data_IF_282817594986
#
_entry.id   IF_282817594986
#
_cell.length_a   1.000
_cell.length_b   1.000
_cell.length_c   1.000
_cell.angle_alpha   90.00
_cell.angle_beta   90.00
_cell.angle_gamma   90.00
#
_symmetry.space_group_name_H-M   'P 1'
#
loop_
_entity.id
_entity.type
_entity.pdbx_description
1 polymer ?
#
# COMPACT_ATOMS: atom_id res chain seq x y z
N UNK A 1 2.82 -10.31 -19.15
CA UNK A 1 2.23 -10.22 -17.52
C UNK A 1 2.64 -9.29 -16.83
N UNK A 2 1.23 -8.66 -16.10
CA UNK A 2 1.28 -7.20 -15.51
C UNK A 2 2.30 -7.15 -14.08
N UNK A 3 2.78 -5.98 -13.85
CA UNK A 3 3.77 -5.95 -13.06
C UNK A 3 3.00 -4.92 -12.30
N UNK A 4 3.47 -4.94 -10.54
CA UNK A 4 2.46 -4.55 -9.78
C UNK A 4 3.46 -3.89 -9.11
N UNK A 5 3.36 -2.74 -8.26
CA UNK A 5 4.61 -1.93 -7.57
C UNK A 5 3.88 -1.48 -6.51
N UNK A 6 3.80 -2.34 -5.40
CA UNK A 6 3.22 -1.82 -3.64
C UNK A 6 3.76 -0.19 -3.42
N UNK A 7 3.18 0.83 -3.08
CA UNK A 7 3.66 1.49 -2.81
C UNK A 7 3.03 1.87 -0.88
N UNK A 8 4.22 1.79 -0.16
CA UNK A 8 3.71 1.85 1.70
C UNK A 8 3.85 2.82 2.68
N UNK A 9 3.47 4.43 2.03
CA UNK A 9 3.83 5.70 2.55
C UNK A 9 4.33 5.26 3.95
N UNK A 10 5.65 6.67 4.74
CA UNK A 10 5.72 6.12 5.87
C UNK A 10 4.75 6.53 6.45
N UNK A 11 3.95 6.53 7.88
CA UNK A 11 3.02 6.76 8.60
C UNK A 11 3.55 7.38 9.89
N UNK A 12 3.79 8.60 10.13
CA UNK A 12 3.91 9.68 11.41
C UNK A 12 3.62 8.43 12.98
N UNK A 13 5.12 8.34 13.21
CA UNK A 13 5.15 7.93 14.46
C UNK A 13 5.14 6.23 14.48
N UNK A 14 6.01 5.67 12.84
CA UNK A 14 5.82 4.43 12.53
C UNK A 14 7.30 4.42 11.27
N UNK A 15 7.52 3.40 11.74
CA UNK A 15 9.26 2.90 10.87
C UNK A 15 7.88 2.74 9.31
N UNK A 16 9.14 2.86 8.66
CA UNK A 16 8.12 2.59 6.93
C UNK A 16 8.86 1.34 6.47
N UNK A 17 7.80 0.45 6.11
CA UNK A 17 7.36 -1.14 5.90
C UNK A 17 8.25 -1.04 4.55
N UNK A 18 9.22 -2.14 4.05
CA UNK A 18 9.59 -2.05 2.94
C UNK A 18 10.30 -0.95 1.77
N UNK A 19 10.86 -0.28 2.82
CA UNK A 19 11.61 0.99 2.60
C UNK A 19 10.57 2.67 1.05
N UNK A 20 9.24 1.91 1.75
CA UNK A 20 8.15 2.94 0.85
C UNK A 20 7.64 1.63 -0.35
N UNK A 21 7.94 0.70 -0.23
CA UNK A 21 7.22 -0.01 -1.92
C UNK A 21 8.16 -0.93 -2.29
N UNK A 22 8.13 -2.44 -2.88
CA UNK A 22 8.34 -2.98 -3.45
C UNK A 22 7.77 -3.59 -4.82
N UNK A 23 8.91 -4.36 -5.47
CA UNK A 23 8.66 -4.30 -6.84
C UNK A 23 7.47 -5.97 -6.43
N UNK A 24 6.49 -6.31 -7.01
CA UNK A 24 5.84 -7.80 -6.85
C UNK A 24 5.76 -8.47 -8.34
N UNK A 25 6.04 -9.46 -8.64
CA UNK A 25 5.97 -10.42 -9.41
C UNK A 25 4.46 -10.95 -9.15
N UNK A 26 3.85 -12.02 -10.43
CA UNK A 26 3.04 -13.10 -9.63
C UNK A 26 3.75 -13.95 -8.55
N UNK A 27 2.84 -13.77 -7.68
CA UNK A 27 3.06 -14.45 -6.10
C UNK A 27 2.87 -13.47 -5.40
N UNK A 28 3.54 -14.22 -3.90
CA UNK A 28 3.21 -13.51 -2.50
C UNK A 28 4.94 -12.56 -1.99
N UNK A 29 4.26 -11.81 -1.15
CA UNK A 29 5.55 -11.00 -0.35
C UNK A 29 4.97 -11.12 1.05
N UNK A 30 5.55 -11.57 2.14
CA UNK A 30 5.18 -11.01 3.23
C UNK A 30 6.15 -10.26 4.33
N UNK A 31 5.67 -9.23 4.88
CA UNK A 31 5.98 -8.07 5.22
C UNK A 31 5.77 -7.33 6.71
N UNK A 32 6.60 -6.93 7.61
CA UNK A 32 6.18 -6.73 9.33
C UNK A 32 5.50 -5.62 9.03
N UNK A 33 5.22 -4.90 10.19
CA UNK A 33 4.42 -3.72 10.23
C UNK A 33 4.62 -3.59 12.03
N UNK A 34 5.18 -2.84 12.24
CA UNK A 34 4.76 -2.30 14.14
C UNK A 34 4.06 -2.27 14.75
N UNK A 35 3.82 -2.53 16.06
CA UNK A 35 2.54 -2.51 17.07
C UNK A 35 1.75 -1.92 16.65
N UNK A 36 0.67 -1.74 16.94
CA UNK A 36 -0.59 -0.60 16.57
C UNK A 36 0.18 0.24 15.34
N UNK A 37 0.45 -0.19 14.04
CA UNK A 37 0.61 0.26 13.31
C UNK A 37 -0.66 0.93 12.35
N UNK A 38 -1.14 1.96 12.46
CA UNK A 38 -1.71 2.19 11.19
C UNK A 38 -1.11 2.93 9.89
N UNK A 39 -2.02 2.68 8.85
CA UNK A 39 -0.76 3.00 7.39
C UNK A 39 -1.74 2.83 6.28
N UNK A 40 -1.46 3.14 5.25
CA UNK A 40 -1.97 2.50 3.58
C UNK A 40 -1.61 2.11 3.04
N UNK A 41 -1.51 1.18 1.91
CA UNK A 41 -1.20 0.80 0.60
C UNK A 41 -1.94 1.01 -0.35
N UNK A 42 -1.11 0.80 -1.39
CA UNK A 42 -1.93 1.11 -2.72
C UNK A 42 -0.68 0.34 -4.07
N UNK A 43 -1.37 0.28 -4.93
CA UNK A 43 -1.06 -0.80 -6.22
C UNK A 43 -0.28 -0.04 -7.57
N UNK A 44 0.65 0.12 -8.22
CA UNK A 44 0.72 1.18 -9.35
C UNK A 44 1.38 -0.12 -10.54
N UNK A 45 0.98 0.25 -11.79
CA UNK A 45 1.06 -0.19 -12.45
C UNK A 45 1.62 0.24 -14.16
N UNK A 46 2.69 0.13 -14.69
CA UNK A 46 2.83 0.59 -16.06
C UNK A 46 4.67 -0.02 -15.65
N UNK A 47 5.48 0.72 -16.71
CA UNK A 47 6.61 0.63 -16.29
C UNK A 47 7.39 1.87 -15.42
N UNK A 48 7.33 1.60 -14.07
CA UNK A 48 7.90 2.65 -12.84
C UNK A 48 9.04 3.10 -12.84
N UNK A 49 10.21 2.19 -13.87
CA UNK A 49 11.80 1.94 -13.39
C UNK A 49 12.11 1.24 -14.69
N UNK A 50 13.12 2.15 -15.10
CA UNK A 50 13.99 1.52 -15.94
C UNK A 50 15.27 0.63 -15.80
N UNK A 51 15.65 -0.31 -15.56
CA UNK A 51 16.82 -0.80 -14.43
C UNK A 51 18.21 -0.25 -14.67
N UNK A 52 18.49 0.23 -15.81
CA UNK A 52 19.85 0.58 -16.03
C UNK A 52 20.18 2.02 -15.65
N UNK A 53 19.20 3.02 -15.60
CA UNK A 53 18.87 4.42 -15.34
C UNK A 53 18.65 4.55 -13.67
N UNK A 54 17.89 3.73 -13.17
CA UNK A 54 17.57 3.86 -11.41
C UNK A 54 16.23 5.26 -11.65
N UNK A 55 15.78 5.49 -13.14
CA UNK A 55 14.65 6.71 -13.45
C UNK A 55 13.87 5.95 -13.48
N UNK A 56 12.73 6.12 -13.68
CA UNK A 56 11.33 5.82 -14.02
C UNK A 56 10.30 6.74 -13.14
N UNK A 57 9.11 6.45 -14.42
CA UNK A 57 7.63 7.18 -14.31
C UNK A 57 6.69 6.36 -14.40
N UNK A 58 5.76 6.11 -13.38
CA UNK A 58 4.77 5.37 -13.45
C UNK A 58 3.28 5.82 -14.24
N UNK A 59 2.97 4.86 -15.09
CA UNK A 59 1.55 5.82 -15.92
C UNK A 59 0.61 5.96 -15.20
N UNK A 60 0.46 5.40 -13.73
CA UNK A 60 -0.90 5.35 -12.67
C UNK A 60 -0.36 5.94 -11.58
N UNK A 61 -0.13 6.95 -11.05
CA UNK A 61 0.57 7.76 -9.91
C UNK A 61 2.23 8.14 -9.65
N UNK A 62 2.78 9.12 -10.26
CA UNK A 62 4.11 9.08 -10.53
C UNK A 62 4.44 10.20 -9.43
N UNK A 63 5.24 9.98 -8.35
CA UNK A 63 5.92 10.56 -7.37
C UNK A 63 6.92 11.04 -7.75
N UNK A 64 7.19 11.83 -8.67
CA UNK A 64 7.99 13.19 -8.93
C UNK A 64 9.54 12.13 -9.65
N UNK A 65 9.87 10.94 -10.18
CA UNK A 65 10.70 10.10 -10.48
C UNK A 65 11.39 9.78 -9.23
N UNK A 66 11.25 9.18 -7.73
CA UNK A 66 12.15 9.00 -6.82
C UNK A 66 11.81 7.16 -6.74
N UNK A 67 13.20 6.51 -6.39
CA UNK A 67 13.24 5.28 -6.09
C UNK A 67 12.38 4.83 -5.25
N UNK A 68 12.26 5.57 -3.87
CA UNK A 68 12.13 5.36 -2.59
C UNK A 68 10.46 6.43 -2.62
N UNK A 69 9.35 5.36 -2.08
CA UNK A 69 8.30 6.48 -1.80
C UNK A 69 8.58 7.15 -0.50
N UNK A 70 9.34 8.35 -0.10
CA UNK A 70 9.84 9.32 0.66
C UNK A 70 8.55 10.27 0.61
N UNK A 71 7.36 9.57 1.74
CA UNK A 71 6.56 10.86 2.36
C UNK A 71 5.04 11.14 1.38
N UNK A 72 4.87 10.88 0.30
CA UNK A 72 4.05 11.81 -0.24
C UNK A 72 2.97 10.43 -0.90
N UNK A 73 1.86 10.31 -0.59
CA UNK A 73 0.86 9.67 -1.28
C UNK A 73 0.68 9.40 -2.29
N UNK A 74 -0.12 8.15 -3.26
CA UNK A 74 -0.11 7.76 -4.60
C UNK A 74 -1.00 9.25 -4.75
N UNK A 75 -0.92 9.75 -6.78
CA UNK A 75 -1.26 10.74 -7.59
C UNK A 75 -2.68 10.04 -7.41
N UNK A 76 -4.06 10.53 -7.74
CA UNK A 76 -4.93 9.91 -7.48
C UNK A 76 -5.45 9.70 -9.42
N UNK A 77 -5.61 8.34 -9.95
CA UNK A 77 -6.79 7.78 -9.37
C UNK A 77 -6.05 6.74 -8.75
N UNK A 78 -6.43 6.09 -7.13
CA UNK A 78 -6.03 5.11 -6.55
C UNK A 78 -6.78 4.47 -5.53
N UNK A 79 -6.94 3.09 -5.78
CA UNK A 79 -7.08 2.45 -5.20
C UNK A 79 -6.34 2.02 -3.91
N UNK A 80 -7.02 2.31 -2.51
CA UNK A 80 -6.59 2.51 -1.34
C UNK A 80 -6.75 1.64 -0.49
N UNK A 81 -5.74 0.75 0.28
CA UNK A 81 -5.97 -0.27 1.01
C UNK A 81 -5.56 0.15 2.64
N UNK A 82 -6.42 0.42 3.62
CA UNK A 82 -6.35 1.69 4.56
C UNK A 82 -6.30 0.33 5.68
N UNK A 83 -5.63 0.42 7.09
CA UNK A 83 -5.60 -0.36 7.75
C UNK A 83 -5.62 0.49 9.49
N UNK A 84 -5.60 0.04 10.54
CA UNK A 84 -5.32 0.57 11.70
C UNK A 84 -4.86 -0.89 12.64
N UNK A 85 -4.21 -1.06 13.28
CA UNK A 85 -3.79 -2.35 13.93
C UNK A 85 -3.86 -2.29 15.38
N UNK A 86 -4.81 -1.72 16.04
CA UNK A 86 -5.34 -1.45 17.26
C UNK A 86 -4.55 0.05 17.40
N UNK A 87 -5.28 0.19 18.48
CA UNK A 87 -4.69 2.34 19.23
C UNK A 87 -4.11 1.91 20.48
N UNK A 88 -4.14 3.06 20.96
CA UNK A 88 -3.35 3.28 22.34
C UNK A 88 -5.00 3.53 23.25
N UNK A 89 -5.98 3.17 22.90
CA UNK A 89 -7.33 3.28 23.38
C UNK A 89 -8.05 1.64 23.25
N UNK A 90 -7.72 0.76 21.79
CA UNK A 90 -8.38 -0.14 21.47
C UNK A 90 -7.72 -1.14 21.12
N UNK A 91 -7.94 -2.43 21.42
CA UNK A 91 -6.93 -3.35 20.83
C UNK A 91 -8.04 -3.75 19.56
N UNK A 92 -8.95 -3.44 18.57
CA UNK A 92 -9.32 -3.69 18.17
C UNK A 92 -8.68 -3.24 16.63
N UNK A 93 -9.23 -4.32 15.70
CA UNK A 93 -8.29 -3.98 14.31
C UNK A 93 -9.41 -3.51 13.20
N UNK A 94 -8.89 -2.07 12.35
CA UNK A 94 -10.00 -1.77 11.59
C UNK A 94 -9.37 -1.96 9.82
N UNK A 95 -9.66 -2.40 8.60
CA UNK A 95 -9.31 -2.60 7.64
C UNK A 95 -10.08 -2.18 6.83
N UNK A 96 -10.14 -1.14 5.42
CA UNK A 96 -11.15 -1.08 4.65
C UNK A 96 -10.45 -0.84 3.00
N UNK A 97 -11.67 -1.34 1.76
CA UNK A 97 -10.77 -0.83 1.13
C UNK A 97 -11.65 0.45 0.04
N UNK A 98 -10.58 1.46 0.15
CA UNK A 98 -10.81 3.26 0.10
C UNK A 98 -11.03 3.00 -1.50
N UNK A 99 -12.08 4.10 -1.70
CA UNK A 99 -12.17 4.83 -3.59
C UNK A 99 -12.89 6.10 -3.15
N UNK A 100 -11.57 6.82 -2.14
CA UNK A 100 -11.93 8.23 -2.12
C UNK A 100 -10.92 8.66 -2.71
N UNK A 101 -9.84 8.22 -3.25
CA UNK A 101 -9.29 8.77 -4.25
C UNK A 101 -9.38 8.03 -5.41
N UNK A 102 -10.09 7.40 -5.70
CA UNK A 102 -10.52 6.87 -6.94
C UNK A 102 -10.20 5.44 -7.37
N UNK A 103 -10.36 5.22 -8.60
CA UNK A 103 -9.99 3.56 -8.47
C UNK A 103 -9.12 2.96 -10.02
N UNK A 104 -7.81 2.26 -9.53
CA UNK A 104 -6.89 1.92 -10.78
C UNK A 104 -6.48 0.16 -10.85
N UNK A 105 -6.83 -0.27 -9.51
CA UNK A 105 -6.63 -1.82 -9.32
C UNK A 105 -7.79 -2.74 -8.39
N UNK A 106 -8.10 -3.92 -8.98
CA UNK A 106 -9.40 -4.37 -8.50
C UNK A 106 -8.14 -4.82 -7.38
N UNK A 107 -8.59 -4.73 -5.99
CA UNK A 107 -7.82 -5.02 -4.61
C UNK A 107 -8.48 -6.35 -3.90
N UNK A 108 -8.54 -6.91 -3.23
CA UNK A 108 -9.78 -7.09 -1.80
C UNK A 108 -8.51 -7.37 -0.28
N UNK A 109 -8.78 -7.53 0.30
CA UNK A 109 -8.74 -7.57 2.09
C UNK A 109 -9.08 -8.88 2.76
N UNK A 110 -8.36 -9.79 3.26
CA UNK A 110 -8.70 -10.51 3.63
C UNK A 110 -8.24 -10.93 5.24
N UNK A 111 -8.31 -11.09 6.15
CA UNK A 111 -7.75 -11.27 7.42
C UNK A 111 -7.73 -12.44 7.54
N UNK A 112 -6.35 -13.06 7.86
CA UNK A 112 -5.71 -14.35 8.27
C UNK A 112 -5.85 -14.79 9.86
N UNK A 113 -7.01 -15.31 10.32
CA UNK A 113 -6.99 -15.29 11.89
C UNK A 113 -7.90 -14.22 12.83
N UNK A 114 -8.07 -14.54 13.65
CA UNK A 114 -8.31 -13.75 14.84
C UNK A 114 -10.33 -13.76 14.51
N UNK A 115 -10.92 -13.24 15.38
CA UNK A 115 -12.26 -13.05 15.33
C UNK A 115 -12.38 -12.14 13.95
N UNK A 116 -13.56 -11.64 12.89
CA UNK A 116 -14.07 -10.76 12.35
C UNK A 116 -15.34 -10.24 11.92
N UNK A 117 -16.11 -9.26 12.16
CA UNK A 117 -17.00 -8.84 12.00
C UNK A 117 -17.35 -8.57 10.24
N UNK A 118 -17.43 -8.77 9.49
CA UNK A 118 -17.52 -8.70 7.83
C UNK A 118 -19.11 -8.05 8.02
N UNK A 119 -19.44 -6.90 7.88
CA UNK A 119 -20.72 -6.39 6.90
C UNK A 119 -20.83 -7.49 5.68
N UNK A 120 -21.75 -8.49 5.53
CA UNK A 120 -21.83 -8.93 4.73
C UNK A 120 -23.32 -7.81 3.67
N UNK A 121 -23.01 -6.96 2.71
CA UNK A 121 -24.11 -6.39 1.64
C UNK A 121 -24.85 -7.42 0.65
#
# INVERSE_FOLDING_TARGET
MGRIWPGLPTTAGYLTPKDGGFHLYSGEVLFEVSKRWSGRVWGRQGRCFDEDTSKGSCQTSDYAGLFHCQCIGGVPPVTILEMTFGTSKSNLHYYDVSLVDGFNLPVSMVPIGGEYHACRL
#
